data_IF_238182727048
#
_entry.id   IF_238182727048
#
_cell.length_a   1.000
_cell.length_b   1.000
_cell.length_c   1.000
_cell.angle_alpha   90.00
_cell.angle_beta   90.00
_cell.angle_gamma   90.00
#
_symmetry.space_group_name_H-M   'P 1'
#
loop_
_entity.id
_entity.type
_entity.pdbx_description
1 polymer ?
#
# COMPACT_ATOMS: atom_id res chain seq x y z
N UNK A 1 -15.86 -4.72 10.60
CA UNK A 1 -14.89 -4.13 9.96
C UNK A 1 -13.82 -3.09 10.91
N UNK A 2 -12.48 -3.60 11.84
CA UNK A 2 -12.31 -3.02 12.70
C UNK A 2 -12.08 -1.61 11.78
N UNK A 3 -11.95 -0.21 12.49
CA UNK A 3 -12.00 0.91 11.87
C UNK A 3 -10.63 1.24 11.70
N UNK A 4 -9.96 0.67 12.23
CA UNK A 4 -8.02 0.34 12.14
C UNK A 4 -8.02 -0.47 10.70
N UNK A 5 -8.62 -1.45 10.57
CA UNK A 5 -8.52 -2.59 9.15
C UNK A 5 -8.65 -1.49 8.06
N UNK A 6 -10.18 -1.22 8.01
CA UNK A 6 -10.71 -0.08 7.33
C UNK A 6 -9.77 0.94 6.79
N UNK A 7 -9.17 1.46 8.42
CA UNK A 7 -8.26 3.14 7.72
C UNK A 7 -6.85 2.86 7.08
N UNK A 8 -6.34 1.07 7.24
CA UNK A 8 -4.92 0.83 6.56
C UNK A 8 -5.19 0.33 5.28
N UNK A 9 -6.16 -0.37 4.65
CA UNK A 9 -6.39 -0.46 3.72
C UNK A 9 -6.83 0.81 2.59
N UNK A 10 -7.99 1.62 3.21
CA UNK A 10 -8.02 3.21 1.61
C UNK A 10 -6.65 3.84 2.26
N UNK A 11 -5.95 3.54 3.09
CA UNK A 11 -4.14 4.57 3.25
C UNK A 11 -3.74 3.39 2.10
N UNK A 12 -3.57 2.28 2.11
CA UNK A 12 -2.50 1.41 0.87
C UNK A 12 -2.95 1.37 -0.34
N UNK A 13 -4.11 2.06 -0.51
CA UNK A 13 -4.98 1.38 -1.79
C UNK A 13 -5.02 3.12 -2.16
N UNK A 14 -4.49 3.87 -1.13
CA UNK A 14 -3.82 5.22 -1.92
C UNK A 14 -5.61 5.79 -2.01
N UNK A 15 -6.76 5.51 -1.65
CA UNK A 15 -8.45 6.32 -1.77
C UNK A 15 -8.25 7.27 -1.02
N UNK A 16 -8.18 7.77 0.62
CA UNK A 16 -8.19 8.09 1.08
C UNK A 16 -9.53 9.25 1.40
N UNK A 17 -10.43 8.76 2.13
CA UNK A 17 -11.67 9.17 1.87
C UNK A 17 -11.56 10.22 2.91
N UNK A 18 -10.58 10.44 3.84
CA UNK A 18 -10.58 11.37 4.94
C UNK A 18 -11.56 11.11 6.07
N UNK A 19 -12.23 10.04 6.14
CA UNK A 19 -13.14 9.89 7.00
C UNK A 19 -12.25 9.39 8.31
N UNK A 20 -11.29 8.86 8.45
CA UNK A 20 -10.50 8.28 9.52
C UNK A 20 -9.47 8.83 9.06
N UNK A 21 -8.82 10.10 9.85
CA UNK A 21 -7.29 10.75 9.93
C UNK A 21 -6.22 10.67 11.35
N UNK A 22 -4.93 10.47 11.20
CA UNK A 22 -4.03 10.78 12.28
C UNK A 22 -3.77 11.54 12.71
N UNK A 23 -3.93 12.25 14.03
CA UNK A 23 -4.32 13.22 14.65
C UNK A 23 -3.12 13.06 15.18
N UNK A 24 -2.63 12.26 16.14
CA UNK A 24 -1.67 11.78 16.64
C UNK A 24 0.15 11.63 16.37
N UNK A 25 1.13 12.04 16.46
CA UNK A 25 2.49 12.36 15.82
C UNK A 25 2.85 10.71 15.46
N UNK A 26 2.47 9.78 16.72
CA UNK A 26 2.73 8.56 16.64
C UNK A 26 1.59 7.75 15.35
N UNK A 27 0.79 8.55 15.21
CA UNK A 27 0.01 7.74 14.48
C UNK A 27 0.19 8.45 12.66
N UNK A 28 0.63 9.38 12.66
CA UNK A 28 1.03 9.89 11.38
C UNK A 28 2.23 9.37 11.38
N UNK A 29 3.22 9.06 12.11
CA UNK A 29 4.38 8.35 11.62
C UNK A 29 4.26 6.68 11.05
N UNK A 30 3.07 6.29 11.50
CA UNK A 30 2.93 5.04 11.34
C UNK A 30 1.96 4.84 10.11
N UNK A 31 1.14 5.99 10.09
CA UNK A 31 0.50 5.81 8.42
C UNK A 31 1.42 6.26 7.86
N UNK A 32 2.85 7.27 7.89
CA UNK A 32 3.85 6.97 6.62
C UNK A 32 4.32 5.59 6.20
N UNK A 33 4.19 5.09 7.47
CA UNK A 33 5.59 3.54 7.39
C UNK A 33 4.37 2.83 6.83
N UNK A 34 3.34 2.85 7.05
CA UNK A 34 2.24 2.14 6.47
C UNK A 34 2.12 2.33 4.93
N UNK A 35 1.97 3.44 3.92
CA UNK A 35 2.36 4.07 2.69
C UNK A 35 3.42 3.80 2.09
N UNK A 36 4.82 3.73 2.99
CA UNK A 36 5.94 3.48 2.50
C UNK A 36 5.98 1.71 2.05
N UNK A 37 5.18 1.16 2.90
CA UNK A 37 5.59 -0.31 2.94
C UNK A 37 4.69 -0.73 1.68
N UNK A 38 3.27 -0.03 1.46
CA UNK A 38 2.50 -0.88 0.58
C UNK A 38 3.03 -0.46 -1.00
N UNK A 39 3.75 0.74 -1.14
CA UNK A 39 4.11 0.75 -2.48
C UNK A 39 5.79 0.50 -2.55
N UNK A 40 6.06 -0.21 -1.74
CA UNK A 40 7.30 -0.99 -1.79
C UNK A 40 7.05 -2.37 -2.60
N UNK A 41 5.51 -2.62 -1.77
CA UNK A 41 5.37 -4.09 -2.02
C UNK A 41 4.79 -4.00 -3.51
N UNK A 42 3.88 -2.76 -3.93
CA UNK A 42 3.60 -3.27 -5.13
C UNK A 42 4.50 -2.64 -5.99
N UNK A 43 5.39 -2.44 -6.02
CA UNK A 43 6.48 -1.95 -7.40
C UNK A 43 7.35 -3.19 -7.25
N UNK A 44 7.74 -3.53 -6.03
CA UNK A 44 8.39 -5.50 -6.01
C UNK A 44 7.31 -6.57 -7.16
N UNK A 45 6.49 -6.17 -6.68
CA UNK A 45 5.51 -7.41 -7.19
C UNK A 45 5.22 -7.12 -8.54
N UNK A 46 4.92 -5.90 -8.91
CA UNK A 46 4.72 -5.56 -10.42
C UNK A 46 5.96 -5.87 -10.66
N UNK A 47 7.32 -5.43 -10.64
CA UNK A 47 8.40 -6.18 -11.37
C UNK A 47 8.55 -7.37 -11.59
N UNK A 48 8.35 -8.43 -10.64
CA UNK A 48 8.61 -10.18 -10.80
C UNK A 48 7.42 -10.31 -11.92
N UNK A 49 6.05 -9.73 -11.53
CA UNK A 49 5.16 -10.03 -12.38
C UNK A 49 5.40 -9.53 -14.12
N UNK A 50 6.01 -8.43 -14.36
CA UNK A 50 6.35 -8.52 -15.48
C UNK A 50 7.82 -8.92 -16.13
N UNK A 51 8.47 -9.17 -15.20
CA UNK A 51 9.34 -9.71 -15.90
C UNK A 51 8.99 -11.44 -16.09
N UNK A 52 8.65 -11.96 -15.33
CA UNK A 52 7.81 -13.65 -15.58
C UNK A 52 6.97 -13.55 -16.87
N UNK A 53 5.94 -12.84 -16.70
CA UNK A 53 5.41 -12.40 -18.70
C UNK A 53 6.49 -12.58 -19.35
N UNK A 54 7.14 -11.48 -19.39
CA UNK A 54 8.34 -11.12 -20.27
C UNK A 54 9.07 -12.33 -20.71
N UNK A 55 9.76 -13.17 -19.70
CA UNK A 55 10.04 -14.61 -19.75
C UNK A 55 9.29 -15.37 -20.34
N UNK A 56 8.09 -15.44 -20.35
CA UNK A 56 7.45 -16.71 -21.08
C UNK A 56 6.59 -16.14 -21.96
N UNK A 57 6.49 -14.73 -22.78
CA UNK A 57 6.36 -14.62 -23.93
C UNK A 57 7.59 -14.53 -24.76
N UNK A 58 8.46 -14.29 -24.35
CA UNK A 58 9.83 -14.44 -25.45
C UNK A 58 10.01 -16.28 -25.90
N UNK A 59 9.27 -16.93 -25.41
CA UNK A 59 9.19 -18.28 -25.82
C UNK A 59 8.10 -19.05 -26.43
#
# INVERSE_FOLDING_TARGET
>A
MDSLIYYSYITLLTIGYGEIVPVTPVAQKAAILVGLIGQFYIVIITAVVVEKYIKHSKK
#
